data_IF_610934743597
#
_entry.id   IF_610934743597
#
_cell.length_a   1.000
_cell.length_b   1.000
_cell.length_c   1.000
_cell.angle_alpha   90.00
_cell.angle_beta   90.00
_cell.angle_gamma   90.00
#
_symmetry.space_group_name_H-M   'P 1'
#
loop_
_entity.id
_entity.type
_entity.pdbx_description
1 polymer ?
#
# COMPACT_ATOMS: atom_id res chain seq x y z
N UNK A 1 -13.11 -16.57 9.56
CA UNK A 1 -12.54 -15.35 8.70
C UNK A 1 -11.22 -15.53 8.86
N UNK A 2 -11.07 -14.41 7.16
CA UNK A 2 -10.08 -15.25 6.41
C UNK A 2 -8.87 -14.05 6.83
N UNK A 3 -7.93 -14.55 7.78
CA UNK A 3 -6.73 -13.50 8.02
C UNK A 3 -5.49 -13.59 7.12
N UNK A 4 -5.47 -12.46 6.95
CA UNK A 4 -4.42 -12.19 5.97
C UNK A 4 -2.98 -12.22 6.99
N UNK A 5 -1.88 -12.52 6.39
CA UNK A 5 -0.89 -12.30 6.76
C UNK A 5 0.47 -11.89 5.83
N UNK A 6 1.45 -10.78 6.22
CA UNK A 6 2.20 -10.41 5.80
C UNK A 6 3.40 -10.86 6.04
N UNK A 7 4.47 -11.27 6.06
CA UNK A 7 6.07 -11.34 5.96
C UNK A 7 7.22 -11.04 6.03
N UNK A 8 7.86 -10.23 6.44
CA UNK A 8 9.03 -9.32 5.96
C UNK A 8 9.87 -10.14 6.36
N UNK A 9 11.39 -10.42 5.74
CA UNK A 9 12.32 -11.04 5.85
C UNK A 9 13.50 -9.37 6.24
N UNK A 10 14.02 -10.09 7.78
CA UNK A 10 15.33 -8.85 8.07
C UNK A 10 14.93 -7.48 9.19
N UNK A 11 13.21 -7.59 8.94
CA UNK A 11 13.02 -6.53 10.13
C UNK A 11 12.82 -6.97 11.31
N UNK A 12 12.22 -8.28 11.88
CA UNK A 12 11.77 -8.98 12.74
C UNK A 12 13.11 -10.47 13.12
N UNK A 13 13.84 -10.44 14.34
CA UNK A 13 14.53 -11.43 14.77
C UNK A 13 14.26 -13.06 13.78
N UNK A 14 12.91 -13.03 14.55
CA UNK A 14 11.97 -14.40 13.40
C UNK A 14 11.28 -13.29 12.64
N UNK A 15 11.13 -14.17 11.37
CA UNK A 15 10.06 -14.34 10.68
C UNK A 15 8.76 -14.22 11.28
N UNK A 16 8.06 -12.56 11.17
CA UNK A 16 6.53 -11.84 11.99
C UNK A 16 5.68 -11.83 10.97
N UNK A 17 4.31 -12.13 11.32
CA UNK A 17 3.58 -12.00 10.72
C UNK A 17 2.53 -11.00 11.31
N UNK A 18 2.17 -9.91 10.56
CA UNK A 18 1.11 -8.67 10.56
C UNK A 18 -0.15 -9.27 10.67
N UNK A 19 -0.67 -9.05 11.19
CA UNK A 19 -2.72 -9.20 11.39
C UNK A 19 -3.44 -8.04 10.76
N UNK A 20 -3.24 -7.86 9.66
CA UNK A 20 -4.46 -6.88 9.14
C UNK A 20 -5.85 -7.01 9.50
N UNK A 21 -6.21 -6.16 10.39
CA UNK A 21 -7.93 -6.10 10.40
C UNK A 21 -9.08 -6.64 9.52
N UNK A 22 -10.17 -7.59 9.66
CA UNK A 22 -10.69 -8.00 8.48
C UNK A 22 -11.50 -6.83 7.92
N UNK A 23 -11.65 -5.47 8.41
CA UNK A 23 -11.91 -4.40 7.17
C UNK A 23 -11.03 -4.22 6.45
N UNK A 24 -9.93 -4.52 7.02
CA UNK A 24 -8.82 -3.51 6.04
C UNK A 24 -8.01 -4.53 4.84
N UNK A 25 -8.85 -5.56 4.63
CA UNK A 25 -8.51 -7.17 3.91
C UNK A 25 -9.00 -6.85 2.92
N UNK A 26 -9.19 -5.71 1.85
CA UNK A 26 -9.62 -5.59 0.48
C UNK A 26 -8.17 -5.50 -0.12
N UNK A 27 -8.53 -5.76 -1.70
CA UNK A 27 -7.72 -5.61 -2.74
C UNK A 27 -9.01 -5.13 -3.72
N UNK A 28 -7.92 -3.33 -3.53
CA UNK A 28 -8.58 -2.52 -4.59
C UNK A 28 -8.33 -2.28 -5.96
N UNK A 29 -8.50 -2.93 -6.85
CA UNK A 29 -7.95 -1.99 -8.42
C UNK A 29 -8.79 -1.57 -8.42
N UNK A 30 -8.05 -0.67 -9.36
CA UNK A 30 -8.76 0.65 -9.95
C UNK A 30 -8.93 0.06 -11.39
N UNK A 31 -10.16 0.13 -11.69
CA UNK A 31 -10.59 -0.51 -13.15
C UNK A 31 -10.31 0.51 -14.24
N UNK A 32 -10.73 0.76 -15.91
CA UNK A 32 -10.25 1.70 -16.60
C UNK A 32 -11.30 2.59 -16.79
N UNK A 33 -12.00 2.96 -15.85
CA UNK A 33 -13.07 3.46 -16.54
C UNK A 33 -12.83 5.27 -16.86
N UNK A 34 -12.85 4.96 -18.32
CA UNK A 34 -12.50 6.19 -18.34
C UNK A 34 -13.77 6.99 -19.42
N UNK A 35 -13.87 7.82 -19.01
CA UNK A 35 -15.32 8.44 -19.90
C UNK A 35 -15.59 10.19 -19.65
N UNK A 36 -14.96 10.74 -18.16
CA UNK A 36 -15.03 12.07 -17.96
C UNK A 36 -13.88 12.58 -17.70
N UNK A 37 -13.11 13.31 -17.76
CA UNK A 37 -11.84 13.66 -17.50
C UNK A 37 -11.86 15.02 -16.43
N UNK A 38 -12.95 14.96 -15.83
CA UNK A 38 -13.21 15.69 -14.64
C UNK A 38 -13.64 14.81 -14.10
N UNK A 39 -13.57 13.57 -13.48
CA UNK A 39 -14.30 12.48 -12.69
C UNK A 39 -12.80 12.48 -11.74
N UNK A 40 -11.71 12.35 -11.94
CA UNK A 40 -10.52 11.81 -10.99
C UNK A 40 -10.66 12.65 -9.73
N UNK A 41 -11.29 14.26 -9.72
CA UNK A 41 -11.34 15.24 -8.60
C UNK A 41 -12.49 14.72 -7.80
N UNK A 42 -13.03 13.59 -8.22
CA UNK A 42 -14.28 13.29 -7.46
C UNK A 42 -15.16 11.67 -7.49
N UNK A 43 -13.82 10.70 -8.24
CA UNK A 43 -14.12 9.32 -7.62
C UNK A 43 -13.88 8.44 -9.32
N UNK A 44 -12.96 8.22 -9.10
CA UNK A 44 -12.41 7.34 -10.68
C UNK A 44 -11.05 6.50 -10.12
N UNK A 45 -10.41 6.68 -9.11
CA UNK A 45 -9.25 6.00 -8.32
C UNK A 45 -10.16 5.36 -7.33
N UNK A 46 -9.44 4.81 -6.50
CA UNK A 46 -9.68 4.22 -5.14
C UNK A 46 -9.77 5.42 -4.59
N UNK A 47 -10.75 6.37 -3.88
CA UNK A 47 -10.55 8.00 -4.49
C UNK A 47 -9.86 8.41 -3.19
N UNK A 48 -9.48 7.73 -2.02
CA UNK A 48 -8.84 8.01 -1.04
C UNK A 48 -7.26 7.48 -0.86
N UNK A 49 -7.01 6.71 -2.11
CA UNK A 49 -5.71 6.49 -2.23
C UNK A 49 -4.45 6.55 -3.23
N UNK A 50 -5.64 7.08 -4.50
CA UNK A 50 -4.78 7.83 -5.53
C UNK A 50 -3.79 6.79 -6.17
N UNK A 51 -4.19 5.43 -6.33
CA UNK A 51 -3.61 4.21 -6.41
C UNK A 51 -4.41 3.56 -7.68
N UNK A 52 -3.08 3.11 -8.21
CA UNK A 52 -4.10 1.36 -9.51
C UNK A 52 -4.96 0.50 -8.79
N UNK A 53 -3.77 -0.18 -7.76
CA UNK A 53 -3.68 -1.03 -6.72
C UNK A 53 -4.00 -0.49 -5.63
N UNK A 54 -4.31 -0.86 -4.47
CA UNK A 54 -4.57 -0.91 -2.99
C UNK A 54 -4.52 -2.25 -2.45
N UNK A 55 -3.63 -2.74 -1.53
CA UNK A 55 -3.84 -3.98 -1.18
C UNK A 55 -3.93 -3.34 0.15
N UNK A 56 -4.79 -3.99 1.02
CA UNK A 56 -5.19 -3.76 2.30
C UNK A 56 -5.50 -1.86 2.72
N UNK A 57 -5.07 -1.26 3.45
CA UNK A 57 -4.65 -0.27 3.81
C UNK A 57 -3.50 0.78 4.00
N UNK A 58 -2.18 -0.48 3.67
CA UNK A 58 -0.73 -0.31 3.94
C UNK A 58 -0.38 0.02 2.80
N UNK A 59 -1.36 -0.41 1.44
CA UNK A 59 0.01 -0.64 0.40
C UNK A 59 -0.91 -0.17 -1.00
N UNK A 60 0.17 0.73 -1.33
CA UNK A 60 -1.00 1.24 -2.64
C UNK A 60 0.69 1.86 -3.58
N UNK A 61 0.08 1.01 -4.68
CA UNK A 61 0.96 0.96 -6.39
C UNK A 61 0.40 1.61 -7.12
N UNK A 62 1.08 2.41 -8.23
CA UNK A 62 0.95 3.28 -9.43
C UNK A 62 0.55 4.28 -9.09
N UNK A 63 0.93 5.42 -7.63
CA UNK A 63 0.41 6.23 -7.13
C UNK A 63 1.60 7.54 -7.93
N UNK A 64 0.93 8.42 -8.03
CA UNK A 64 1.94 9.61 -8.46
C UNK A 64 2.49 10.24 -6.97
N UNK A 65 3.84 10.28 -6.99
CA UNK A 65 4.81 10.57 -6.39
C UNK A 65 4.36 12.08 -6.33
N UNK A 66 4.32 13.08 -7.14
CA UNK A 66 3.62 14.59 -7.29
C UNK A 66 2.50 14.84 -6.39
N UNK A 67 2.59 15.16 -5.29
CA UNK A 67 1.09 16.32 -4.79
C UNK A 67 0.33 16.83 -5.60
N UNK A 68 0.27 16.99 -6.59
CA UNK A 68 -1.08 17.35 -7.41
C UNK A 68 -2.06 17.43 -7.62
N UNK A 69 -3.22 17.88 -8.00
CA UNK A 69 -4.62 17.37 -8.29
C UNK A 69 -4.71 16.41 -9.64
N UNK A 70 -3.74 16.51 -10.80
CA UNK A 70 -3.86 15.60 -11.65
C UNK A 70 -2.44 15.60 -12.76
N UNK A 71 -1.67 14.18 -13.45
CA UNK A 71 -2.29 12.76 -13.16
C UNK A 71 -1.98 12.09 -11.63
N UNK A 72 -2.67 12.12 -11.04
CA UNK A 72 -2.62 11.25 -9.51
C UNK A 72 -2.23 9.90 -9.79
N UNK A 73 -2.51 8.80 -10.34
CA UNK A 73 -1.62 8.32 -10.87
C UNK A 73 -1.18 7.68 -11.95
N UNK A 74 0.48 6.87 -11.68
CA UNK A 74 1.44 6.80 -12.34
C UNK A 74 1.31 5.41 -13.52
N UNK A 75 0.95 5.79 -14.72
CA UNK A 75 1.18 4.70 -15.42
C UNK A 75 2.27 3.16 -14.93
N UNK A 76 3.37 3.51 -14.33
CA UNK A 76 4.56 2.52 -13.73
C UNK A 76 3.56 2.09 -12.43
N UNK A 77 2.96 0.95 -12.75
CA UNK A 77 2.62 0.50 -11.14
C UNK A 77 4.15 0.33 -10.00
N UNK A 78 4.98 0.53 -10.19
CA UNK A 78 6.07 0.63 -9.68
C UNK A 78 6.07 1.12 -8.28
N UNK A 79 5.90 2.48 -8.31
CA UNK A 79 5.93 3.38 -7.68
C UNK A 79 4.50 3.25 -6.65
N UNK A 80 4.96 2.76 -5.60
CA UNK A 80 4.74 2.30 -4.36
C UNK A 80 4.54 3.40 -3.01
N UNK A 81 3.80 3.14 -2.20
CA UNK A 81 3.34 3.92 -0.91
C UNK A 81 3.01 2.88 -0.20
N UNK A 82 3.89 2.85 1.26
CA UNK A 82 3.62 1.78 2.17
C UNK A 82 3.58 2.78 3.26
N UNK A 83 2.43 2.33 4.13
CA UNK A 83 2.92 2.79 5.79
C UNK A 83 1.78 1.86 6.57
N UNK A 84 2.71 1.14 7.36
CA UNK A 84 1.85 0.20 8.38
C UNK A 84 1.73 0.88 9.80
N UNK A 85 0.34 1.00 10.10
CA UNK A 85 0.23 1.78 11.34
C UNK A 85 0.39 1.34 12.31
N UNK A 86 1.34 2.74 13.51
CA UNK A 86 2.10 1.95 14.89
C UNK A 86 1.34 0.57 15.68
N UNK A 87 0.09 0.81 15.46
CA UNK A 87 -0.87 -0.28 16.11
C UNK A 87 -0.97 -1.43 15.59
N UNK A 88 -1.15 -1.55 14.13
CA UNK A 88 -1.13 -2.88 13.55
C UNK A 88 0.43 -3.65 13.88
N UNK A 89 1.48 -2.86 13.75
CA UNK A 89 3.08 -3.19 13.88
C UNK A 89 3.33 -4.09 15.32
N UNK A 90 3.39 -5.74 15.10
CA UNK A 90 3.92 -6.24 16.66
C UNK A 90 5.22 -6.20 16.76
N UNK A 91 5.10 -6.06 18.69
CA UNK A 91 6.41 -5.88 18.99
C UNK A 91 7.61 -6.23 18.68
N UNK A 92 8.96 -5.50 18.35
CA UNK A 92 9.87 -6.29 17.83
C UNK A 92 10.45 -6.06 16.85
N UNK A 93 9.93 -5.08 16.19
CA UNK A 93 9.90 -4.46 14.73
C UNK A 93 11.27 -3.28 14.55
N UNK A 94 12.46 -3.99 13.82
CA UNK A 94 13.70 -3.40 14.06
C UNK A 94 14.13 -2.65 12.59
N UNK A 95 12.52 -2.44 12.02
CA UNK A 95 13.21 -1.98 10.94
C UNK A 95 12.99 -0.13 11.26
N UNK A 96 13.07 0.04 9.82
CA UNK A 96 12.73 1.93 9.60
C UNK A 96 11.07 2.31 9.76
N UNK A 97 11.61 3.63 11.19
CA UNK A 97 9.51 4.21 11.02
C UNK A 97 9.44 5.72 10.87
N UNK A 98 8.89 5.95 11.05
CA UNK A 98 8.17 7.13 10.58
C UNK A 98 8.16 7.99 11.86
N UNK A 99 8.11 9.35 11.78
CA UNK A 99 8.00 10.11 12.96
C UNK A 99 6.51 10.57 13.86
N UNK A 100 5.84 9.38 13.44
CA UNK A 100 4.18 8.79 13.61
C UNK A 100 4.28 7.45 14.63
N UNK A 101 5.53 6.49 14.41
CA UNK A 101 6.18 5.50 14.97
C UNK A 101 5.13 4.22 13.74
N UNK A 102 5.28 5.08 12.73
CA UNK A 102 4.08 4.15 11.38
C UNK A 102 5.62 3.24 10.76
N UNK A 103 5.49 1.65 10.49
CA UNK A 103 6.35 0.88 10.03
C UNK A 103 6.70 0.96 8.89
N UNK A 104 7.81 1.60 8.19
CA UNK A 104 8.30 1.54 6.31
C UNK A 104 8.72 0.32 6.04
N UNK A 105 8.02 -0.70 5.26
CA UNK A 105 8.14 -1.95 5.16
C UNK A 105 9.29 -1.59 4.23
N UNK A 106 9.55 -0.99 3.14
CA UNK A 106 10.62 0.04 2.09
C UNK A 106 11.52 0.83 2.35
N UNK A 107 11.72 1.18 3.76
CA UNK A 107 12.89 1.96 4.49
C UNK A 107 12.25 3.68 4.41
N UNK A 108 11.26 3.71 3.30
CA UNK A 108 10.46 4.87 3.07
C UNK A 108 9.10 4.96 2.93
N UNK A 109 8.54 5.74 3.14
CA UNK A 109 6.95 6.08 2.36
C UNK A 109 6.64 5.90 1.18
N UNK A 110 7.51 6.51 0.71
CA UNK A 110 7.18 6.53 -1.26
C UNK A 110 8.60 5.43 -1.47
N UNK A 111 8.33 4.97 -2.32
CA UNK A 111 9.72 3.74 -3.05
C UNK A 111 9.37 3.43 -4.88
N UNK A 112 10.17 3.12 -5.72
CA UNK A 112 9.83 2.19 -6.45
C UNK A 112 10.70 0.79 -6.41
N UNK A 113 9.69 0.07 -6.61
CA UNK A 113 9.88 -1.25 -6.84
C UNK A 113 10.82 -1.95 -8.09
N UNK A 114 11.80 -2.30 -8.32
CA UNK A 114 12.21 -2.83 -9.13
C UNK A 114 11.03 -4.64 -9.88
N UNK A 115 10.86 -5.08 -8.64
CA UNK A 115 9.73 -6.05 -9.35
C UNK A 115 8.67 -6.46 -8.35
N UNK A 116 7.23 -6.57 -8.87
CA UNK A 116 6.63 -6.75 -8.22
C UNK A 116 5.59 -8.32 -8.27
N UNK A 117 5.02 -9.26 -7.23
CA UNK A 117 4.78 -10.45 -7.81
C UNK A 117 3.81 -9.98 -6.33
N UNK A 118 2.81 -10.87 -6.85
CA UNK A 118 1.07 -11.03 -6.23
C UNK A 118 0.83 -12.58 -5.81
N UNK A 119 0.58 -12.79 -5.28
CA UNK A 119 0.14 -14.34 -4.94
C UNK A 119 -0.52 -14.47 -4.56
N UNK A 120 -1.93 -15.33 -5.03
CA UNK A 120 -3.47 -15.93 -4.29
C UNK A 120 -2.80 -17.39 -3.43
N UNK A 121 -3.04 -17.06 -2.57
CA UNK A 121 -3.08 -18.45 -1.89
C UNK A 121 -4.22 -18.97 -1.40
N UNK A 122 -4.77 -20.33 -1.96
CA UNK A 122 -6.40 -21.04 -1.49
C UNK A 122 -5.71 -21.88 0.10
#
# INVERSE_FOLDING_TARGET
>A
SDVWFFSLAGHYENATKIEIDQQSQDVLVASQIWGNPMAPCFGGLVPRYNARVVVGRDLSLGRSLSGGCWPLSTDDIRKGRQSTDANDVPEGYMGVTDENGNALLGGSRQFIADEIEIFAVK
#
